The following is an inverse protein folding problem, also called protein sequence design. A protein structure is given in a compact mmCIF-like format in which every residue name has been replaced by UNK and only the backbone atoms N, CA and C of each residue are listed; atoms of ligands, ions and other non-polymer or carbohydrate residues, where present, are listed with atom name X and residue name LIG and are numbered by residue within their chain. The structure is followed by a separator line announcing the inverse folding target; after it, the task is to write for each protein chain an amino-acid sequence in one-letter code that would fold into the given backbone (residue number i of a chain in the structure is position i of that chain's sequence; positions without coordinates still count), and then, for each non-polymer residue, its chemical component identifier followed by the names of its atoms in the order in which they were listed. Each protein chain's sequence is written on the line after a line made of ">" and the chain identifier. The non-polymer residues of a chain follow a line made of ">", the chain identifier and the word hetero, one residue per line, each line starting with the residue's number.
data_IF_424377653342
#
_entry.id   IF_424377653342
#
_cell.length_a   1.000
_cell.length_b   1.000
_cell.length_c   1.000
_cell.angle_alpha   90.00
_cell.angle_beta   90.00
_cell.angle_gamma   90.00
#
_symmetry.space_group_name_H-M   'P 1'
#
loop_
_entity.id
_entity.type
_entity.pdbx_description
1 polymer ?
#
# COMPACT_ATOMS: atom_id res chain seq x y z
N UNK A 1 6.83 16.00 -24.63
CA UNK A 1 7.10 14.27 -24.31
C UNK A 1 6.35 14.35 -23.32
N UNK A 2 5.79 12.81 -23.58
CA UNK A 2 4.87 12.32 -22.33
C UNK A 2 5.70 11.11 -21.26
N UNK A 3 5.90 11.73 -20.18
CA UNK A 3 6.80 11.15 -19.29
C UNK A 3 5.87 9.81 -18.25
N UNK A 4 6.61 8.83 -18.93
CA UNK A 4 6.10 7.40 -18.37
C UNK A 4 6.59 7.22 -17.14
N UNK A 5 6.19 6.63 -16.26
CA UNK A 5 6.62 6.34 -14.60
C UNK A 5 5.62 4.85 -14.81
N UNK A 6 6.79 3.79 -14.40
CA UNK A 6 6.61 2.33 -13.99
C UNK A 6 6.39 2.03 -13.08
N UNK A 7 5.67 1.58 -12.05
CA UNK A 7 5.39 1.22 -10.59
C UNK A 7 5.06 -0.32 -10.84
N UNK A 8 4.88 -0.96 -9.52
CA UNK A 8 4.30 -2.09 -9.13
C UNK A 8 3.17 -1.80 -8.15
N UNK A 9 2.30 -2.68 -8.00
CA UNK A 9 1.36 -3.03 -6.53
C UNK A 9 2.31 -4.41 -6.01
N UNK A 10 1.88 -3.82 -4.21
CA UNK A 10 1.97 -4.74 -3.50
C UNK A 10 1.03 -5.27 -2.44
N UNK A 11 0.97 -6.53 -1.93
CA UNK A 11 0.32 -6.82 -0.77
C UNK A 11 1.27 -7.90 0.22
N UNK A 12 0.50 -8.39 0.81
CA UNK A 12 1.02 -9.83 1.66
C UNK A 12 0.89 -10.78 0.76
N UNK A 13 0.12 -11.08 -0.27
CA UNK A 13 0.48 -11.82 -1.42
C UNK A 13 1.72 -12.55 -2.24
N UNK A 14 2.89 -11.16 -1.65
CA UNK A 14 3.95 -11.33 -2.70
C UNK A 14 5.16 -11.56 -1.33
N UNK A 15 4.82 -11.39 0.14
CA UNK A 15 5.83 -11.49 1.21
C UNK A 15 6.79 -10.80 0.91
N UNK A 16 7.87 -11.63 1.43
CA UNK A 16 9.28 -10.09 1.85
C UNK A 16 9.55 -9.78 0.44
N UNK A 17 9.56 -8.84 0.12
CA UNK A 17 9.97 -8.08 -1.45
C UNK A 17 11.28 -7.65 -0.96
N UNK A 18 11.78 -7.99 -2.27
CA UNK A 18 13.38 -7.39 -2.32
C UNK A 18 13.60 -6.21 -3.13
N UNK A 19 13.07 -5.44 -2.76
CA UNK A 19 13.26 -3.55 -2.86
C UNK A 19 14.31 -3.12 -3.65
N UNK A 20 15.74 -3.90 -3.41
CA UNK A 20 16.51 -3.33 -3.86
C UNK A 20 16.37 -3.59 -5.48
N UNK A 21 16.09 -5.01 -6.19
CA UNK A 21 15.91 -5.82 -6.86
C UNK A 21 14.77 -4.88 -7.94
N UNK A 22 13.74 -4.56 -7.37
CA UNK A 22 12.78 -4.04 -7.77
C UNK A 22 13.50 -2.36 -8.06
N UNK A 23 14.18 -1.71 -7.23
CA UNK A 23 14.70 -0.24 -8.04
C UNK A 23 15.85 -0.46 -8.97
N UNK A 24 16.51 -1.79 -9.05
CA UNK A 24 17.20 -2.23 -10.05
C UNK A 24 16.58 -2.95 -11.31
N UNK A 25 15.50 -3.14 -11.23
CA UNK A 25 14.49 -3.22 -12.58
C UNK A 25 13.94 -1.79 -13.20
N UNK A 26 14.40 -0.77 -12.79
CA UNK A 26 13.63 0.15 -13.03
C UNK A 26 12.49 0.56 -13.02
N UNK A 27 12.05 1.00 -11.61
CA UNK A 27 10.82 0.63 -10.70
C UNK A 27 10.96 1.56 -9.98
N UNK A 28 9.78 3.18 -10.45
CA UNK A 28 9.97 4.46 -9.89
C UNK A 28 8.63 4.48 -8.81
N UNK A 29 7.71 3.66 -8.93
CA UNK A 29 7.06 4.09 -7.60
C UNK A 29 6.61 2.04 -7.38
N UNK A 30 5.71 2.19 -5.61
CA UNK A 30 5.32 0.87 -5.43
C UNK A 30 4.03 1.69 -4.93
N UNK A 31 2.37 0.83 -5.46
CA UNK A 31 1.19 1.20 -4.59
C UNK A 31 1.32 0.27 -3.87
N UNK A 32 0.88 0.19 -2.39
CA UNK A 32 0.98 -1.13 -1.08
C UNK A 32 -0.63 -1.12 -0.53
N UNK A 33 -1.15 -2.35 -0.71
CA UNK A 33 -2.36 -2.32 0.15
C UNK A 33 -2.00 -2.25 1.92
N UNK A 34 -2.77 -1.11 2.31
CA UNK A 34 -3.07 -0.93 3.68
C UNK A 34 -3.82 -2.05 4.51
N UNK A 35 -4.82 -2.38 3.63
CA UNK A 35 -5.48 -3.56 4.46
C UNK A 35 -6.93 -3.87 3.63
N UNK A 36 -7.63 -5.04 4.39
CA UNK A 36 -8.58 -5.30 3.39
C UNK A 36 -9.92 -6.43 4.22
N UNK A 37 -11.08 -6.27 4.33
CA UNK A 37 -11.95 -7.37 5.05
C UNK A 37 -12.26 -8.87 4.75
N UNK A 38 -12.34 -9.63 4.93
CA UNK A 38 -12.72 -11.12 4.74
C UNK A 38 -13.70 -11.45 5.90
N UNK A 39 -13.85 -13.15 5.67
CA UNK A 39 -14.58 -13.91 7.01
C UNK A 39 -14.09 -13.52 8.61
N UNK A 40 -12.85 -13.40 8.74
CA UNK A 40 -12.27 -12.59 9.75
C UNK A 40 -12.69 -11.79 10.41
N UNK A 41 -13.24 -10.62 9.69
CA UNK A 41 -13.29 -9.14 9.85
C UNK A 41 -12.10 -8.28 9.21
N UNK A 42 -12.02 -7.30 9.23
CA UNK A 42 -11.32 -6.34 8.66
C UNK A 42 -10.10 -6.17 9.64
N UNK A 43 -9.09 -6.27 8.68
CA UNK A 43 -7.40 -6.24 8.94
C UNK A 43 -6.64 -5.05 8.07
N UNK A 44 -5.36 -4.91 8.98
CA UNK A 44 -4.07 -4.28 7.88
C UNK A 44 -3.71 -5.35 7.41
N UNK A 45 -2.57 -4.89 6.53
CA UNK A 45 -2.22 -6.12 5.66
C UNK A 45 -0.88 -5.93 6.41
N UNK A 46 -0.21 -6.92 6.57
CA UNK A 46 0.98 -7.22 8.17
C UNK A 46 2.36 -6.96 7.08
N UNK A 47 2.45 -7.08 5.90
CA UNK A 47 3.14 -5.89 5.41
C UNK A 47 3.51 -4.64 4.82
N UNK A 48 2.26 -4.16 4.71
CA UNK A 48 2.00 -2.67 4.70
C UNK A 48 3.44 -2.09 5.18
N UNK A 49 3.63 -1.37 6.27
CA UNK A 49 4.28 -1.33 6.78
C UNK A 49 6.11 -1.43 6.46
N UNK A 50 6.11 -3.02 6.35
CA UNK A 50 7.37 -3.13 6.00
C UNK A 50 7.38 -2.90 4.34
N UNK A 51 6.54 -3.13 3.68
CA UNK A 51 6.57 -2.71 2.33
C UNK A 51 6.84 -1.32 1.54
N UNK A 52 5.80 -0.23 2.82
CA UNK A 52 6.20 1.53 2.82
C UNK A 52 7.62 1.52 3.19
N UNK A 53 8.50 0.95 4.15
CA UNK A 53 9.24 1.53 4.36
C UNK A 53 10.59 0.67 3.11
N UNK A 54 10.47 -0.28 3.28
CA UNK A 54 11.71 -0.92 2.12
C UNK A 54 11.56 -0.07 0.76
N UNK A 55 10.58 -0.12 0.47
CA UNK A 55 10.43 0.75 -0.99
C UNK A 55 11.06 1.98 -1.24
N UNK A 56 10.42 2.75 -0.03
CA UNK A 56 11.44 4.07 0.40
C UNK A 56 12.76 4.07 0.56
N UNK A 57 13.28 3.19 1.25
CA UNK A 57 14.73 2.77 1.41
C UNK A 57 15.39 2.50 -0.10
N UNK A 58 14.88 2.04 -0.63
CA UNK A 58 14.93 1.74 -2.24
C UNK A 58 15.11 3.00 -3.18
N UNK A 59 14.50 3.91 -2.69
CA UNK A 59 14.57 5.20 -3.52
C UNK A 59 13.43 5.35 -4.12
N UNK A 60 11.92 4.07 -3.89
CA UNK A 60 10.77 4.58 -4.60
C UNK A 60 9.54 5.39 -3.85
N UNK A 61 8.92 5.90 -5.07
CA UNK A 61 7.63 6.84 -4.30
C UNK A 61 6.57 5.96 -4.02
N UNK A 62 5.94 6.27 -2.85
CA UNK A 62 5.25 5.17 -2.46
C UNK A 62 3.34 5.82 -2.52
N UNK A 63 2.68 4.97 -3.09
CA UNK A 63 1.34 5.10 -2.66
C UNK A 63 0.39 4.26 -1.89
N UNK A 64 -0.68 4.39 -1.73
CA UNK A 64 -1.84 3.01 -0.54
C UNK A 64 -2.92 2.77 -1.63
N UNK A 65 -3.15 1.42 -1.33
CA UNK A 65 -4.67 1.29 -1.58
C UNK A 65 -5.49 0.47 -0.58
N UNK A 66 -6.75 0.15 -0.25
CA UNK A 66 -7.42 -0.27 0.29
C UNK A 66 -8.49 -1.17 -0.58
N UNK A 67 -8.91 -2.63 -0.19
CA UNK A 67 -9.31 -3.64 -0.79
C UNK A 67 -10.81 -3.42 0.44
N UNK A 68 -11.99 -2.63 -0.18
CA UNK A 68 -13.12 -2.99 0.32
C UNK A 68 -14.43 -3.65 0.31
N UNK A 69 -14.45 -4.63 1.03
CA UNK A 69 -15.90 -5.38 0.59
C UNK A 69 -17.54 -4.27 1.32
N UNK A 70 -16.83 -2.89 2.00
CA UNK A 70 -18.29 -2.37 2.88
C UNK A 70 -19.78 -2.18 1.73
N UNK A 71 -20.63 -2.44 2.38
CA UNK A 71 -21.54 -2.37 1.51
C UNK A 71 -22.47 -0.94 2.10
N UNK A 72 -21.98 -0.68 3.09
CA UNK A 72 -22.94 0.34 4.23
C UNK A 72 -21.80 1.58 4.69
N UNK A 73 -22.07 3.01 4.85
CA UNK A 73 -21.54 3.93 5.33
C UNK A 73 -20.85 3.34 6.41
N UNK A 74 -21.57 3.06 7.31
CA UNK A 74 -21.17 2.72 8.84
C UNK A 74 -19.90 1.63 8.42
N UNK A 75 -20.41 1.19 7.53
CA UNK A 75 -18.66 0.11 7.04
C UNK A 75 -17.53 0.53 6.58
N UNK A 76 -17.70 1.22 5.76
CA UNK A 76 -17.22 2.33 4.96
C UNK A 76 -16.04 3.37 6.36
N UNK A 77 -16.71 3.85 6.95
CA UNK A 77 -16.46 4.54 8.36
C UNK A 77 -15.35 3.84 9.14
N UNK A 78 -15.82 2.25 9.32
CA UNK A 78 -14.98 1.70 10.25
C UNK A 78 -13.49 1.13 9.62
N UNK A 79 -13.59 0.64 8.14
CA UNK A 79 -12.98 0.58 7.57
C UNK A 79 -11.78 2.00 7.42
N UNK A 80 -12.00 3.01 7.24
CA UNK A 80 -11.19 3.77 6.84
C UNK A 80 -10.80 4.85 8.29
N UNK A 81 -11.61 4.15 9.33
CA UNK A 81 -10.60 4.66 10.82
C UNK A 81 -9.70 3.75 11.18
N UNK A 82 -9.65 2.22 10.89
CA UNK A 82 -8.84 1.66 10.45
C UNK A 82 -7.64 2.00 9.61
N UNK A 83 -7.61 2.33 8.42
CA UNK A 83 -6.80 2.19 7.48
C UNK A 83 -6.13 3.95 7.81
N UNK A 84 -6.74 4.82 8.33
CA UNK A 84 -6.35 6.41 8.74
C UNK A 84 -5.39 6.01 9.49
N UNK A 85 -5.33 4.92 11.02
CA UNK A 85 -4.61 4.96 12.00
C UNK A 85 -3.03 4.15 11.35
N UNK A 86 -3.69 3.15 10.57
CA UNK A 86 -2.29 2.60 10.01
C UNK A 86 -0.91 3.09 9.36
N UNK A 87 -1.95 4.29 8.42
CA UNK A 87 -1.16 5.18 7.80
C UNK A 87 -0.61 6.45 8.66
N UNK A 88 -0.92 6.55 9.68
CA UNK A 88 -0.30 7.71 10.82
C UNK A 88 1.19 7.75 10.68
N UNK A 89 1.64 8.93 10.33
CA UNK A 89 3.14 9.43 10.42
C UNK A 89 3.96 8.59 9.45
N UNK A 90 2.94 8.42 8.09
CA UNK A 90 3.66 7.95 6.82
C UNK A 90 3.96 9.28 5.59
N UNK A 91 4.79 9.05 5.12
CA UNK A 91 4.90 9.80 3.81
C UNK A 91 4.40 9.09 2.73
N UNK A 92 3.59 9.49 1.87
CA UNK A 92 2.87 9.19 1.01
C UNK A 92 3.02 10.18 -0.51
N UNK A 93 3.77 9.64 -1.54
CA UNK A 93 4.21 10.40 -3.24
C UNK A 93 2.99 10.41 -4.08
N UNK A 94 2.23 9.71 -3.94
CA UNK A 94 0.94 8.80 -4.09
C UNK A 94 -0.03 9.02 -3.43
N UNK A 95 -1.17 9.11 -4.16
CA UNK A 95 -2.73 9.08 -3.32
C UNK A 95 -2.56 7.49 -3.19
N UNK A 96 -3.91 7.87 -1.90
CA UNK A 96 -4.44 6.66 -1.33
C UNK A 96 -5.62 6.25 -2.49
N UNK A 97 -5.94 4.98 -2.78
CA UNK A 97 -6.40 4.44 -3.74
C UNK A 97 -7.89 3.53 -3.01
#
# INVERSE_FOLDING_TARGET
>A
MAVFQNGIDVSRYQGSVNWSQVAAAGKDFAIVRIGSSNSGGLYVDPYFLQNVNGAHAAGLRVGAYYYTYARTQSAVANELNTFMNAMQGLQLEYPVF
#
